data_IF_343389754088
#
_entry.id   IF_343389754088
#
_cell.length_a   1.000
_cell.length_b   1.000
_cell.length_c   1.000
_cell.angle_alpha   90.00
_cell.angle_beta   90.00
_cell.angle_gamma   90.00
#
_symmetry.space_group_name_H-M   'P 1'
#
loop_
_entity.id
_entity.type
_entity.pdbx_description
1 polymer ?
#
# COMPACT_ATOMS: atom_id res chain seq x y z
N UNK A 1 -1.26 7.35 -26.65
CA UNK A 1 -2.10 6.50 -25.73
C UNK A 1 -2.98 6.91 -25.71
N UNK A 2 -3.92 6.10 -25.60
CA UNK A 2 -5.62 6.37 -25.25
C UNK A 2 -5.76 7.08 -23.75
N UNK A 3 -6.47 7.73 -23.44
CA UNK A 3 -6.41 8.56 -22.31
C UNK A 3 -6.51 8.02 -21.40
N UNK A 4 -7.21 6.73 -21.21
CA UNK A 4 -7.61 5.77 -20.42
C UNK A 4 -6.25 4.84 -19.52
N UNK A 5 -5.27 5.13 -20.56
CA UNK A 5 -3.59 3.84 -20.22
C UNK A 5 -3.46 5.34 -19.84
N UNK A 6 -2.96 6.51 -19.55
CA UNK A 6 -2.40 7.66 -18.84
C UNK A 6 -3.07 7.86 -17.69
N UNK A 7 -4.28 7.34 -16.94
CA UNK A 7 -4.84 7.46 -15.77
C UNK A 7 -4.37 6.22 -14.93
N UNK A 8 -4.09 5.35 -15.40
CA UNK A 8 -4.08 3.63 -14.62
C UNK A 8 -3.47 4.19 -13.25
N UNK A 9 -2.42 4.12 -13.41
CA UNK A 9 -1.18 4.37 -12.18
C UNK A 9 -1.43 5.28 -11.16
N UNK A 10 -2.44 6.54 -11.35
CA UNK A 10 -3.38 7.54 -10.28
C UNK A 10 -4.30 6.66 -9.87
N UNK A 11 -5.31 5.97 -10.58
CA UNK A 11 -6.74 5.69 -10.51
C UNK A 11 -6.52 4.07 -9.45
N UNK A 12 -5.09 3.03 -9.63
CA UNK A 12 -4.59 2.36 -8.42
C UNK A 12 -3.98 2.85 -7.45
N UNK A 13 -3.39 3.90 -7.46
CA UNK A 13 -3.19 4.57 -6.44
C UNK A 13 -4.56 5.21 -5.49
N UNK A 14 -5.40 5.77 -5.81
CA UNK A 14 -6.52 6.16 -4.90
C UNK A 14 -7.13 4.57 -4.24
N UNK A 15 -7.09 3.99 -5.14
CA UNK A 15 -7.86 2.72 -5.09
C UNK A 15 -6.91 2.38 -3.31
N UNK A 16 -5.81 2.57 -3.86
CA UNK A 16 -4.99 2.24 -2.22
C UNK A 16 -5.27 2.78 -0.84
N UNK A 17 -5.55 3.94 -1.53
CA UNK A 17 -6.00 5.22 -0.20
C UNK A 17 -7.03 4.36 0.14
N UNK A 18 -7.93 3.95 -0.42
CA UNK A 18 -9.42 3.94 0.40
C UNK A 18 -9.17 2.96 0.86
N UNK A 19 -8.66 1.37 0.54
CA UNK A 19 -8.14 0.28 1.36
C UNK A 19 -7.57 0.51 2.74
N UNK A 20 -6.81 1.63 2.16
CA UNK A 20 -6.46 1.58 3.82
C UNK A 20 -6.89 2.20 4.45
N UNK A 21 -8.11 3.30 4.50
CA UNK A 21 -9.27 3.78 5.32
C UNK A 21 -10.48 3.16 5.31
N UNK A 22 -10.46 1.84 4.57
CA UNK A 22 -11.75 0.86 5.03
C UNK A 22 -10.52 0.02 6.04
N UNK A 23 -9.29 -0.39 5.45
CA UNK A 23 -8.58 -1.15 6.33
C UNK A 23 -8.88 -0.85 8.17
N UNK A 24 -8.55 0.65 8.15
CA UNK A 24 -8.94 1.38 9.90
C UNK A 24 -10.23 1.22 10.27
N UNK A 25 -10.96 1.34 9.48
CA UNK A 25 -12.41 1.10 9.82
C UNK A 25 -12.47 -0.46 10.42
N UNK A 26 -12.40 -1.02 9.61
CA UNK A 26 -12.17 -2.61 9.59
C UNK A 26 -11.64 -2.93 11.15
N UNK A 27 -10.32 -2.65 11.44
CA UNK A 27 -9.91 -2.99 12.48
C UNK A 27 -10.19 -2.36 13.67
N UNK A 28 -10.65 -1.32 13.50
CA UNK A 28 -11.83 -0.39 14.87
C UNK A 28 -12.68 -1.21 15.34
N UNK A 29 -13.48 -1.83 14.27
CA UNK A 29 -14.94 -2.22 14.54
C UNK A 29 -14.66 -4.02 14.86
N UNK A 30 -13.23 -4.00 15.15
CA UNK A 30 -12.99 -6.10 15.34
C UNK A 30 -13.04 -6.71 13.93
N UNK A 31 -13.11 -6.61 12.97
CA UNK A 31 -13.18 -7.55 11.99
C UNK A 31 -11.72 -7.64 11.16
N UNK A 32 -10.94 -8.06 12.29
CA UNK A 32 -9.51 -8.54 11.55
C UNK A 32 -9.24 -9.00 10.62
N UNK A 33 -9.31 -10.30 10.58
CA UNK A 33 -9.58 -11.23 9.26
C UNK A 33 -10.07 -10.58 8.25
N UNK A 34 -10.92 -9.33 7.80
CA UNK A 34 -11.27 -8.82 6.48
C UNK A 34 -10.64 -7.39 6.52
N UNK A 35 -10.15 -7.17 7.38
CA UNK A 35 -9.10 -5.68 7.50
C UNK A 35 -7.75 -6.74 7.24
N UNK A 36 -7.04 -7.78 7.67
CA UNK A 36 -6.09 -8.73 6.94
C UNK A 36 -5.73 -8.65 5.22
N UNK A 37 -7.35 -9.22 4.39
CA UNK A 37 -7.36 -9.12 3.26
C UNK A 37 -7.54 -7.74 2.56
N UNK A 38 -8.27 -6.60 3.09
CA UNK A 38 -8.40 -5.81 2.42
C UNK A 38 -6.75 -4.85 2.53
N UNK A 39 -6.04 -5.05 3.77
CA UNK A 39 -5.00 -4.39 3.37
C UNK A 39 -3.69 -5.51 2.37
N UNK A 40 -4.19 -6.65 2.16
CA UNK A 40 -3.04 -7.01 1.18
C UNK A 40 -3.45 -6.64 -0.59
N UNK A 41 -4.74 -6.17 -0.67
CA UNK A 41 -5.16 -5.77 -2.12
C UNK A 41 -5.27 -4.45 -1.42
N UNK A 42 -4.54 -3.60 -0.73
CA UNK A 42 -4.27 -1.83 -0.52
C UNK A 42 -2.77 -2.31 -0.69
N UNK A 43 -2.11 -3.12 -0.96
CA UNK A 43 -0.49 -3.26 -0.61
C UNK A 43 -0.66 -3.71 -2.06
N UNK A 44 -1.39 -4.58 -3.17
CA UNK A 44 -1.28 -5.10 -4.90
C UNK A 44 -1.32 -3.72 -5.27
N UNK A 45 -2.63 -2.95 -4.69
CA UNK A 45 -3.04 -2.30 -5.93
C UNK A 45 -1.81 -0.87 -5.70
N UNK A 46 -1.40 -0.62 -4.93
CA UNK A 46 -0.20 0.21 -4.60
C UNK A 46 0.94 -0.30 -5.16
N UNK A 47 1.52 -1.25 -5.34
CA UNK A 47 2.26 -1.84 -6.18
C UNK A 47 1.72 -1.80 -7.62
N UNK A 48 0.59 -2.00 -8.27
CA UNK A 48 0.03 -1.17 -9.78
C UNK A 48 0.31 -0.26 -10.13
N UNK A 49 -0.24 0.92 -9.06
CA UNK A 49 -0.22 2.23 -8.90
C UNK A 49 1.38 2.59 -9.51
N UNK A 50 2.34 2.25 -8.34
CA UNK A 50 3.56 2.60 -8.99
C UNK A 50 4.33 1.38 -10.46
N UNK A 51 4.08 1.00 -10.64
CA UNK A 51 4.29 -0.01 -11.79
C UNK A 51 3.56 0.88 -13.08
N UNK A 52 1.97 0.85 -12.77
CA UNK A 52 1.46 1.65 -14.37
C UNK A 52 1.96 3.24 -14.37
N UNK A 53 2.19 3.55 -13.12
CA UNK A 53 2.61 5.29 -13.07
C UNK A 53 3.89 5.07 -13.47
N UNK A 54 4.59 4.51 -13.29
CA UNK A 54 6.26 4.23 -13.51
C UNK A 54 6.56 4.06 -15.26
N UNK A 55 5.25 2.99 -15.81
CA UNK A 55 5.31 3.43 -17.32
C UNK A 55 4.58 4.33 -17.99
N UNK A 56 4.04 5.04 -17.42
CA UNK A 56 2.80 6.36 -17.98
C UNK A 56 3.62 7.24 -18.16
N UNK A 57 4.74 7.78 -16.92
CA UNK A 57 5.43 8.79 -16.71
C UNK A 57 6.90 8.55 -17.81
N UNK A 58 7.18 7.38 -17.85
CA UNK A 58 8.35 7.11 -19.11
C UNK A 58 7.96 7.11 -20.17
N UNK A 59 6.31 7.35 -20.88
CA UNK A 59 5.83 7.10 -22.32
C UNK A 59 5.44 8.39 -22.51
N UNK A 60 5.31 9.26 -21.34
CA UNK A 60 5.27 10.99 -21.16
C UNK A 60 5.48 11.68 -19.98
N UNK A 61 6.64 12.35 -19.47
CA UNK A 61 7.05 12.52 -18.62
C UNK A 61 6.68 14.21 -18.30
N UNK A 62 5.54 14.74 -19.39
CA UNK A 62 4.70 16.08 -18.64
C UNK A 62 3.42 15.66 -18.18
N UNK A 63 2.45 14.28 -18.11
CA UNK A 63 2.02 13.28 -17.42
C UNK A 63 1.91 14.12 -16.21
N UNK A 64 1.47 14.38 -15.20
CA UNK A 64 1.27 15.33 -13.88
C UNK A 64 0.44 13.68 -13.00
N UNK A 65 0.10 13.33 -13.54
CA UNK A 65 -1.32 12.17 -13.21
C UNK A 65 -0.46 10.99 -12.86
N UNK A 66 0.16 10.62 -13.90
CA UNK A 66 1.48 9.64 -13.70
C UNK A 66 2.71 9.83 -12.71
N UNK A 67 2.83 10.84 -12.73
CA UNK A 67 4.06 11.58 -11.68
C UNK A 67 3.33 10.85 -10.13
N UNK A 68 1.77 11.46 -9.82
CA UNK A 68 0.99 11.41 -9.01
C UNK A 68 1.03 9.81 -8.28
N UNK A 69 0.36 9.33 -9.16
CA UNK A 69 0.24 7.69 -9.53
C UNK A 69 1.35 6.86 -8.58
N UNK A 70 2.36 7.17 -9.34
CA UNK A 70 4.03 6.12 -8.82
C UNK A 70 4.42 7.25 -7.90
N UNK A 71 4.14 7.98 -7.63
CA UNK A 71 4.63 8.54 -5.92
C UNK A 71 3.88 8.17 -4.74
N UNK A 72 2.30 8.07 -5.12
CA UNK A 72 1.59 7.51 -4.07
C UNK A 72 1.75 5.98 -3.86
N UNK A 73 1.66 5.54 -4.96
CA UNK A 73 2.25 3.95 -5.08
C UNK A 73 3.24 3.90 -4.30
N UNK A 74 5.05 4.32 -4.87
CA UNK A 74 5.65 4.14 -3.89
C UNK A 74 5.68 4.50 -2.63
N UNK A 75 5.39 5.64 -2.10
CA UNK A 75 4.94 6.13 -0.30
C UNK A 75 4.34 4.95 0.46
N UNK A 76 2.97 4.52 -0.32
CA UNK A 76 2.09 3.38 0.40
C UNK A 76 3.40 1.87 0.69
N UNK A 77 4.06 1.95 -0.43
CA UNK A 77 4.87 1.01 -0.61
C UNK A 77 5.59 0.54 0.80
N UNK A 78 6.39 2.18 0.95
CA UNK A 78 7.35 1.77 1.99
C UNK A 78 6.80 1.94 3.21
N UNK A 79 5.23 2.59 3.61
CA UNK A 79 4.62 2.97 4.41
C UNK A 79 4.51 1.00 4.79
N UNK A 80 3.87 0.31 4.04
CA UNK A 80 3.77 -1.00 4.10
C UNK A 80 4.68 -1.55 5.04
N UNK A 81 6.01 -1.43 4.21
CA UNK A 81 7.39 -2.46 4.42
C UNK A 81 7.82 -1.76 5.96
N UNK A 82 7.63 -0.53 6.27
CA UNK A 82 7.94 0.04 7.69
C UNK A 82 6.65 -0.57 8.30
N UNK A 83 5.93 -0.78 8.45
CA UNK A 83 4.61 -1.20 9.26
C UNK A 83 5.39 -3.00 9.58
N UNK A 84 5.55 -3.66 8.51
CA UNK A 84 6.28 -5.36 8.33
C UNK A 84 6.97 -5.22 9.32
N UNK A 85 7.91 -4.23 9.22
CA UNK A 85 9.30 -4.63 9.98
C UNK A 85 8.99 -4.16 11.35
N UNK A 86 8.68 -3.15 11.62
CA UNK A 86 7.62 -2.56 13.27
C UNK A 86 7.20 -3.64 14.02
N UNK A 87 6.03 -4.49 13.16
CA UNK A 87 5.35 -5.82 13.53
C UNK A 87 6.56 -7.31 13.59
N UNK A 88 7.42 -7.00 13.24
CA UNK A 88 8.39 -8.27 13.25
C UNK A 88 9.24 -7.81 14.12
N UNK A 89 9.57 -6.74 14.95
CA UNK A 89 10.96 -6.50 16.03
C UNK A 89 9.58 -6.75 16.86
N UNK A 90 8.93 -6.29 16.83
CA UNK A 90 7.60 -6.15 18.49
C UNK A 90 7.45 -7.37 18.40
N UNK A 91 7.14 -8.41 17.43
CA UNK A 91 7.04 -10.15 17.70
C UNK A 91 8.04 -10.10 18.34
N UNK A 92 9.63 -10.27 17.50
CA UNK A 92 10.83 -10.96 18.09
C UNK A 92 10.93 -10.40 19.64
N UNK A 93 10.42 -9.79 20.09
CA UNK A 93 10.57 -8.49 21.64
C UNK A 93 9.98 -9.91 22.05
N UNK A 94 8.70 -9.87 21.44
CA UNK A 94 7.54 -10.56 22.80
C UNK A 94 7.76 -12.03 23.18
N UNK A 95 8.51 -12.67 21.84
CA UNK A 95 9.41 -14.19 22.09
C UNK A 95 10.30 -13.67 23.04
N UNK A 96 11.61 -12.94 22.93
CA UNK A 96 12.53 -12.85 23.66
C UNK A 96 12.20 -12.87 25.09
N UNK A 97 10.72 -11.85 25.78
CA UNK A 97 10.41 -11.66 26.64
C UNK A 97 9.90 -12.84 27.73
N UNK A 98 8.67 -13.77 26.35
CA UNK A 98 8.33 -15.06 26.82
C UNK A 98 9.35 -16.01 27.29
N UNK A 99 10.23 -16.26 26.34
CA UNK A 99 11.53 -16.92 26.58
C UNK A 99 12.49 -16.67 28.33
N UNK A 100 11.98 -15.45 28.80
CA UNK A 100 12.99 -14.78 29.81
C UNK A 100 12.21 -15.12 30.73
N UNK A 101 10.68 -15.27 30.79
CA UNK A 101 9.72 -15.51 31.98
C UNK A 101 9.38 -17.13 32.27
N UNK A 102 9.85 -17.79 31.30
CA UNK A 102 9.79 -19.45 31.56
C UNK A 102 10.96 -20.12 31.62
#
# INVERSE_FOLDING_TARGET
MSFEDGMKGFTFGIISLICIGVNIILTTIGLSTIASIVSLAGLVTAIMAFVYGKKEYAADPDNKKAKTGKTIGLVLIIINIVFAVIAIVAMIALFGLAASLS
#
